data_IF_914500491055
#
_entry.id   IF_914500491055
#
_cell.length_a   1.000
_cell.length_b   1.000
_cell.length_c   1.000
_cell.angle_alpha   90.00
_cell.angle_beta   90.00
_cell.angle_gamma   90.00
#
_symmetry.space_group_name_H-M   'P 1'
#
loop_
_entity.id
_entity.type
_entity.pdbx_description
1 polymer ?
#
# COMPACT_ATOMS: atom_id res chain seq x y z
N UNK A 1 -2.01 -17.28 9.95
CA UNK A 1 -1.94 -15.05 9.13
C UNK A 1 -1.00 -16.03 8.09
N UNK A 2 -0.24 -15.27 7.12
CA UNK A 2 0.92 -15.51 5.92
C UNK A 2 1.47 -14.42 5.98
N UNK A 3 3.02 -15.26 6.12
CA UNK A 3 3.91 -14.67 6.82
C UNK A 3 4.69 -14.23 4.97
N UNK A 4 4.97 -13.27 5.02
CA UNK A 4 6.04 -12.70 3.83
C UNK A 4 7.58 -12.18 3.75
N UNK A 5 8.85 -13.37 3.57
CA UNK A 5 10.11 -12.90 4.12
C UNK A 5 10.70 -12.64 3.28
N UNK A 6 11.98 -12.23 3.07
CA UNK A 6 13.19 -12.28 2.07
C UNK A 6 14.25 -11.75 2.84
N UNK A 7 15.69 -12.29 2.96
CA UNK A 7 17.19 -11.70 2.78
C UNK A 7 17.52 -10.21 2.87
N UNK A 8 17.75 -9.85 3.49
CA UNK A 8 18.16 -8.31 3.34
C UNK A 8 17.32 -7.23 3.76
N UNK A 9 17.39 -5.97 3.37
CA UNK A 9 16.69 -4.84 3.59
C UNK A 9 14.98 -5.30 3.56
N UNK A 10 14.38 -5.01 4.48
CA UNK A 10 13.21 -5.03 4.30
C UNK A 10 12.09 -4.59 2.67
N UNK A 11 13.01 -2.89 2.44
CA UNK A 11 12.44 -2.57 1.36
C UNK A 11 12.75 -3.41 0.01
N UNK A 12 12.80 -4.93 0.33
CA UNK A 12 12.81 -4.84 -0.79
C UNK A 12 11.18 -6.27 -0.85
N UNK A 13 10.87 -6.26 0.16
CA UNK A 13 9.32 -6.70 -0.10
C UNK A 13 8.28 -5.93 0.06
N UNK A 14 9.00 -4.37 0.52
CA UNK A 14 8.14 -3.05 0.26
C UNK A 14 7.51 -3.03 -1.16
N UNK A 15 8.94 -3.16 -1.98
CA UNK A 15 9.18 -2.72 -3.31
C UNK A 15 8.38 -3.92 -4.15
N UNK A 16 7.86 -4.75 -3.75
CA UNK A 16 6.70 -6.21 -3.98
C UNK A 16 7.80 -6.98 -4.92
N UNK A 17 8.88 -7.44 -4.55
CA UNK A 17 9.99 -8.39 -4.89
C UNK A 17 9.60 -9.85 -4.15
N UNK A 18 9.39 -10.62 -4.83
CA UNK A 18 9.23 -12.44 -4.37
C UNK A 18 9.95 -12.44 -3.24
N UNK A 19 9.52 -12.42 -2.37
CA UNK A 19 9.99 -13.42 -1.34
C UNK A 19 9.13 -14.77 -0.52
N UNK A 20 9.84 -14.74 0.12
CA UNK A 20 9.24 -16.63 0.68
C UNK A 20 7.94 -16.64 1.29
N UNK A 21 6.55 -16.93 1.31
CA UNK A 21 5.42 -17.26 1.75
C UNK A 21 5.53 -18.46 2.60
N UNK A 22 4.48 -18.15 3.58
CA UNK A 22 4.42 -19.40 4.68
C UNK A 22 3.27 -18.97 5.92
N UNK A 23 2.59 -20.10 6.27
CA UNK A 23 1.78 -19.91 7.66
C UNK A 23 2.82 -20.63 8.75
N UNK A 24 2.78 -19.65 9.47
CA UNK A 24 3.14 -20.08 10.67
C UNK A 24 2.76 -20.94 11.59
N UNK A 25 1.79 -21.33 11.16
CA UNK A 25 0.84 -22.72 11.38
C UNK A 25 1.25 -23.82 10.71
N UNK A 26 1.78 -23.83 9.91
CA UNK A 26 2.33 -24.73 8.53
C UNK A 26 3.50 -24.45 7.92
N UNK A 27 4.53 -24.02 8.62
CA UNK A 27 5.64 -23.64 8.56
C UNK A 27 6.64 -24.47 7.20
N UNK A 28 6.07 -25.64 7.01
CA UNK A 28 6.77 -26.50 6.21
C UNK A 28 6.25 -26.66 4.98
N UNK A 29 4.84 -26.22 4.90
CA UNK A 29 4.23 -26.73 3.76
C UNK A 29 4.29 -24.74 2.96
N UNK A 30 5.36 -24.94 2.20
CA UNK A 30 5.85 -24.05 1.28
C UNK A 30 5.47 -24.41 -0.03
N UNK A 31 4.58 -23.72 -0.74
CA UNK A 31 4.40 -23.98 -2.29
C UNK A 31 5.26 -23.55 -3.08
N UNK A 32 6.54 -22.54 -3.14
CA UNK A 32 7.33 -22.26 -3.60
C UNK A 32 8.52 -23.11 -3.68
N UNK A 33 8.47 -24.02 -2.54
CA UNK A 33 9.46 -25.50 -2.40
C UNK A 33 9.29 -26.14 -2.74
N UNK A 34 7.92 -26.73 -3.21
CA UNK A 34 7.17 -28.22 -3.21
C UNK A 34 7.78 -28.81 -4.87
N UNK A 35 8.50 -28.09 -5.86
CA UNK A 35 8.97 -28.93 -6.74
C UNK A 35 10.59 -27.75 -6.98
N UNK A 36 11.67 -29.02 -7.71
CA UNK A 36 12.80 -28.18 -7.81
C UNK A 36 12.60 -27.00 -8.61
N UNK A 37 11.92 -26.88 -10.16
CA UNK A 37 11.54 -25.76 -10.71
C UNK A 37 10.96 -24.56 -10.35
N UNK A 38 10.09 -24.91 -9.24
CA UNK A 38 9.41 -24.05 -8.02
C UNK A 38 10.44 -23.13 -7.16
N UNK A 39 11.40 -24.35 -6.85
CA UNK A 39 12.28 -23.31 -5.95
C UNK A 39 13.10 -22.73 -6.56
N UNK A 40 13.57 -23.12 -7.66
CA UNK A 40 14.59 -22.31 -8.87
C UNK A 40 14.07 -20.74 -9.56
N UNK A 41 12.70 -21.22 -9.26
CA UNK A 41 12.07 -19.97 -10.33
C UNK A 41 11.46 -18.91 -9.14
N UNK A 42 10.79 -19.43 -8.13
CA UNK A 42 10.33 -18.82 -7.60
C UNK A 42 10.38 -18.10 -5.82
N UNK A 43 11.47 -18.05 -5.77
CA UNK A 43 12.70 -17.78 -4.34
C UNK A 43 13.93 -16.43 -5.11
N UNK A 44 13.72 -15.83 -3.59
CA UNK A 44 14.40 -14.37 -4.21
C UNK A 44 15.87 -14.50 -4.73
N UNK A 45 15.57 -14.24 -5.50
CA UNK A 45 17.39 -14.07 -6.47
C UNK A 45 18.04 -13.14 -6.40
N UNK A 46 17.92 -12.02 -5.56
CA UNK A 46 18.77 -10.54 -5.27
C UNK A 46 17.74 -10.20 -4.02
N UNK A 47 18.82 -9.14 -3.26
CA UNK A 47 18.50 -8.98 -1.82
C UNK A 47 19.13 -7.32 -2.02
N UNK A 48 18.59 -6.39 -1.40
CA UNK A 48 18.65 -4.93 -0.91
C UNK A 48 19.64 -5.29 0.23
N UNK A 49 21.39 -4.16 -0.04
CA UNK A 49 22.05 -3.98 1.47
C UNK A 49 22.95 -2.77 1.38
N UNK A 50 23.07 -2.40 2.74
CA UNK A 50 23.82 -1.05 3.08
C UNK A 50 24.85 -1.49 2.48
N UNK A 51 25.57 -0.10 1.54
CA UNK A 51 27.29 0.11 1.37
C UNK A 51 27.25 0.98 2.54
N UNK A 52 28.50 0.68 3.39
CA UNK A 52 28.74 1.09 4.42
C UNK A 52 30.40 1.56 4.44
N UNK A 53 31.01 1.40 3.01
CA UNK A 53 32.24 1.68 2.94
C UNK A 53 32.27 3.14 1.91
N UNK A 54 31.29 3.50 1.40
CA UNK A 54 31.09 4.79 0.18
C UNK A 54 30.71 5.40 1.12
N UNK A 55 30.85 6.11 2.18
CA UNK A 55 30.33 7.03 3.31
C UNK A 55 30.80 8.58 2.60
N UNK A 56 31.51 8.66 1.58
CA UNK A 56 31.93 9.92 0.92
C UNK A 56 31.01 10.53 -0.30
N UNK A 57 30.18 10.32 -0.36
CA UNK A 57 29.03 10.46 -1.33
C UNK A 57 28.10 11.74 -0.36
N UNK A 58 28.07 12.85 -1.34
CA UNK A 58 27.21 13.73 -0.50
C UNK A 58 26.09 13.34 -0.08
N UNK A 59 25.29 13.35 1.14
CA UNK A 59 24.20 13.21 1.48
C UNK A 59 23.47 13.87 0.81
N UNK A 60 22.62 12.78 -0.09
CA UNK A 60 21.27 12.92 -0.60
C UNK A 60 19.79 13.10 0.37
N UNK A 61 18.96 13.59 -0.57
CA UNK A 61 17.51 13.48 -0.10
C UNK A 61 16.95 11.98 -0.54
N UNK A 62 17.62 11.53 -1.39
CA UNK A 62 16.85 10.12 -2.15
C UNK A 62 17.56 9.03 -1.39
N UNK A 63 16.42 8.02 -0.54
CA UNK A 63 16.68 6.86 0.12
C UNK A 63 17.55 5.59 -0.37
N UNK A 64 17.75 6.24 -1.85
CA UNK A 64 18.75 4.80 -2.85
C UNK A 64 20.24 5.45 -2.50
N UNK A 65 20.56 6.18 -1.85
CA UNK A 65 22.04 6.90 -1.92
C UNK A 65 23.08 5.39 -1.74
N UNK A 66 22.98 4.78 -0.58
CA UNK A 66 23.62 3.97 0.07
C UNK A 66 22.62 2.47 -0.30
N UNK A 67 22.02 2.32 -1.06
CA UNK A 67 21.15 1.31 -0.89
C UNK A 67 21.73 0.09 -2.37
N UNK A 68 22.46 -0.76 -2.18
CA UNK A 68 23.10 -1.62 -3.04
C UNK A 68 21.90 -2.94 -3.45
N UNK A 69 21.71 -2.93 -4.42
CA UNK A 69 20.76 -4.15 -5.04
C UNK A 69 21.89 -5.59 -5.43
N UNK A 70 22.06 -6.73 -4.60
CA UNK A 70 22.69 -8.14 -4.51
C UNK A 70 22.23 -8.76 -5.24
N UNK A 71 22.68 -9.52 -6.14
CA UNK A 71 22.56 -11.10 -6.57
C UNK A 71 22.80 -11.92 -5.33
N UNK A 72 22.07 -13.03 -4.95
CA UNK A 72 22.35 -14.17 -4.30
C UNK A 72 23.18 -15.22 -4.32
N UNK A 73 23.75 -14.94 -5.65
CA UNK A 73 24.72 -15.89 -6.11
C UNK A 73 26.04 -15.08 -5.73
N UNK A 74 26.20 -13.93 -5.78
CA UNK A 74 27.34 -13.19 -5.54
C UNK A 74 27.45 -12.46 -4.03
N UNK A 75 26.48 -12.93 -3.09
CA UNK A 75 26.94 -12.82 -1.87
C UNK A 75 28.28 -13.86 -1.49
N UNK A 76 29.10 -13.60 -0.50
CA UNK A 76 30.34 -13.89 -0.19
C UNK A 76 29.89 -15.33 0.83
N UNK A 77 30.75 -16.30 1.01
CA UNK A 77 30.78 -17.39 2.07
C UNK A 77 30.72 -17.06 3.11
N UNK A 78 30.99 -15.84 3.62
CA UNK A 78 30.89 -15.17 5.10
C UNK A 78 29.62 -14.43 5.55
N UNK A 79 28.85 -14.22 4.73
CA UNK A 79 28.05 -13.73 4.22
C UNK A 79 26.61 -14.60 4.82
N UNK A 80 25.54 -13.89 6.01
CA UNK A 80 24.42 -14.13 6.71
C UNK A 80 23.92 -15.46 5.58
N UNK A 81 23.78 -15.27 4.33
CA UNK A 81 22.99 -16.02 3.46
C UNK A 81 23.13 -17.76 4.14
N UNK A 82 24.36 -18.11 4.73
CA UNK A 82 24.62 -19.21 5.14
C UNK A 82 23.69 -20.37 5.99
N UNK A 83 22.93 -19.08 6.48
CA UNK A 83 21.96 -19.49 7.62
C UNK A 83 20.54 -19.99 7.34
N UNK A 84 20.19 -18.96 5.75
CA UNK A 84 19.15 -18.73 5.33
C UNK A 84 18.76 -20.05 4.07
N UNK A 85 19.83 -20.52 3.75
CA UNK A 85 19.72 -20.46 1.94
C UNK A 85 19.56 -22.08 2.09
N UNK A 86 19.18 -23.26 0.96
CA UNK A 86 19.33 -24.37 0.66
C UNK A 86 20.82 -24.39 -0.54
N UNK A 87 21.25 -25.43 -0.70
CA UNK A 87 21.94 -25.32 -1.93
C UNK A 87 21.74 -26.28 -3.28
N UNK A 88 21.25 -26.12 -4.21
CA UNK A 88 20.88 -26.88 -5.63
C UNK A 88 22.18 -26.94 -6.21
N UNK A 89 22.11 -28.63 -6.10
CA UNK A 89 23.22 -29.39 -6.82
C UNK A 89 22.73 -30.12 -7.96
N UNK A 90 23.31 -29.50 -8.94
CA UNK A 90 23.35 -29.59 -10.28
C UNK A 90 23.34 -31.32 -10.92
N UNK A 91 23.94 -31.96 -10.67
CA UNK A 91 24.20 -33.18 -10.56
C UNK A 91 23.32 -34.32 -10.83
N UNK A 92 23.13 -34.43 -9.12
CA UNK A 92 22.01 -34.83 -8.62
C UNK A 92 20.72 -34.38 -8.83
N UNK A 93 20.29 -33.69 -9.63
CA UNK A 93 19.33 -32.23 -9.66
C UNK A 93 18.47 -32.54 -8.14
N UNK A 94 19.15 -32.42 -7.38
CA UNK A 94 18.56 -32.16 -5.77
C UNK A 94 18.84 -30.84 -5.12
N UNK A 95 17.67 -30.46 -4.19
CA UNK A 95 18.29 -29.13 -3.53
C UNK A 95 18.33 -29.62 -1.55
N UNK A 96 19.82 -29.32 -1.62
CA UNK A 96 20.34 -29.93 -0.02
C UNK A 96 19.71 -28.95 0.79
N UNK A 97 19.57 -28.80 1.80
CA UNK A 97 19.37 -28.21 2.61
C UNK A 97 20.43 -27.63 3.43
N UNK A 98 20.89 -26.13 3.73
CA UNK A 98 21.97 -25.67 3.94
C UNK A 98 23.31 -25.17 3.05
N UNK A 99 23.91 -24.26 3.28
CA UNK A 99 25.49 -23.85 2.51
C UNK A 99 26.30 -24.92 2.24
N UNK A 100 26.49 -25.47 1.15
CA UNK A 100 27.31 -26.18 0.49
C UNK A 100 28.25 -25.43 -0.23
N UNK A 101 29.54 -25.48 -0.88
CA UNK A 101 30.58 -25.08 -1.90
C UNK A 101 29.66 -25.44 -3.52
N UNK A 102 29.99 -24.49 -4.22
CA UNK A 102 29.31 -24.93 -5.33
C UNK A 102 27.85 -24.65 -5.79
N UNK A 103 27.40 -24.94 -6.81
CA UNK A 103 25.91 -25.23 -6.57
C UNK A 103 25.24 -23.26 -6.45
N UNK A 104 24.12 -23.55 -7.02
CA UNK A 104 23.29 -22.41 -7.18
C UNK A 104 22.42 -22.31 -5.59
N UNK A 105 22.46 -21.03 -4.75
CA UNK A 105 21.76 -20.63 -3.63
C UNK A 105 20.29 -20.92 -3.72
N UNK A 106 19.58 -20.96 -2.91
CA UNK A 106 18.13 -20.60 -2.71
C UNK A 106 17.88 -20.46 -1.60
N UNK A 107 17.20 -19.31 -1.57
CA UNK A 107 16.71 -18.14 -0.19
C UNK A 107 15.45 -19.66 0.17
N UNK A 108 15.77 -20.36 1.16
CA UNK A 108 14.49 -21.48 1.63
C UNK A 108 13.94 -21.29 3.27
N UNK A 109 14.73 -20.99 3.87
CA UNK A 109 14.83 -20.56 4.96
C UNK A 109 14.93 -22.18 5.95
N UNK A 110 15.33 -23.03 5.07
CA UNK A 110 15.07 -24.31 5.95
C UNK A 110 15.62 -24.62 7.23
N UNK A 111 16.47 -24.11 7.55
CA UNK A 111 16.84 -24.07 8.88
C UNK A 111 15.79 -23.65 10.19
N UNK A 112 15.21 -22.60 9.63
CA UNK A 112 13.99 -22.14 10.73
C UNK A 112 12.90 -22.74 10.52
N UNK A 113 12.47 -22.82 9.32
CA UNK A 113 11.14 -23.46 8.65
C UNK A 113 10.97 -24.94 8.89
N UNK A 114 12.13 -25.63 8.71
CA UNK A 114 11.93 -27.24 8.47
C UNK A 114 12.63 -27.84 9.90
N UNK A 115 14.10 -27.71 9.97
CA UNK A 115 14.63 -28.05 10.99
C UNK A 115 14.71 -27.29 12.60
N UNK A 116 13.95 -26.84 12.64
CA UNK A 116 12.99 -25.96 13.89
C UNK A 116 14.90 -25.26 14.89
N UNK A 117 15.50 -24.43 14.13
CA UNK A 117 17.12 -24.82 14.81
C UNK A 117 16.82 -23.11 14.85
N UNK A 118 16.04 -22.59 14.73
CA UNK A 118 15.16 -21.24 15.35
C UNK A 118 13.90 -20.65 15.59
N UNK A 119 13.18 -20.95 16.33
CA UNK A 119 11.63 -21.23 16.62
C UNK A 119 11.05 -19.88 15.80
N UNK A 120 11.23 -19.41 14.72
CA UNK A 120 10.58 -18.33 14.35
C UNK A 120 9.16 -18.52 13.68
N UNK A 121 8.93 -19.89 13.57
CA UNK A 121 7.02 -20.20 13.31
C UNK A 121 6.27 -19.68 14.56
N UNK A 122 7.18 -20.45 15.43
CA UNK A 122 6.14 -20.32 16.88
C UNK A 122 6.16 -19.26 17.56
N UNK A 123 7.53 -18.34 17.50
CA UNK A 123 7.64 -16.70 17.41
C UNK A 123 6.52 -15.93 16.68
N UNK A 124 6.15 -16.42 15.91
CA UNK A 124 5.44 -15.48 14.96
C UNK A 124 4.02 -15.70 15.26
N UNK A 125 3.62 -16.93 15.14
CA UNK A 125 2.17 -17.13 15.79
C UNK A 125 1.83 -17.13 17.58
N UNK A 126 2.46 -16.98 18.29
CA UNK A 126 2.82 -16.51 19.44
C UNK A 126 2.36 -14.82 19.41
N UNK A 127 3.04 -14.15 18.80
CA UNK A 127 3.09 -12.52 18.31
C UNK A 127 1.91 -12.15 17.73
N UNK A 128 1.44 -13.40 16.90
CA UNK A 128 0.17 -12.64 16.43
C UNK A 128 -1.46 -12.76 17.32
N UNK A 129 -1.22 -14.13 17.62
CA UNK A 129 -2.06 -14.18 18.33
C UNK A 129 -2.25 -13.70 19.99
N UNK A 130 -1.31 -13.12 20.27
CA UNK A 130 -1.45 -12.01 21.82
C UNK A 130 -1.67 -10.48 20.56
N UNK A 131 -1.21 -10.10 19.87
CA UNK A 131 -1.31 -8.82 19.33
C UNK A 131 -2.78 -9.22 18.86
N UNK A 132 -3.44 -10.35 18.21
CA UNK A 132 -4.99 -10.27 17.85
C UNK A 132 -5.90 -10.12 19.45
N UNK A 133 -5.91 -10.62 20.38
CA UNK A 133 -5.89 -10.63 21.38
C UNK A 133 -6.24 -9.30 21.90
N UNK A 134 -4.96 -8.75 22.23
CA UNK A 134 -4.76 -6.99 22.93
C UNK A 134 -5.54 -6.51 21.94
N UNK A 135 -5.49 -6.05 20.74
CA UNK A 135 -6.40 -5.10 19.86
C UNK A 135 -7.57 -5.45 19.73
N UNK A 136 -7.61 -6.78 20.26
CA UNK A 136 -9.44 -7.02 19.79
C UNK A 136 -9.64 -7.44 18.11
N UNK A 137 -8.92 -7.45 17.41
CA UNK A 137 -8.87 -7.92 16.17
C UNK A 137 -7.82 -8.38 15.36
N UNK A 138 -8.00 -8.79 14.23
CA UNK A 138 -6.67 -9.60 13.53
C UNK A 138 -6.04 -8.25 13.27
N UNK A 139 -4.36 -8.91 13.30
CA UNK A 139 -3.38 -7.80 13.04
C UNK A 139 -2.45 -8.23 12.17
N UNK A 140 -1.46 -7.25 11.53
CA UNK A 140 -0.27 -7.40 10.52
C UNK A 140 0.51 -7.24 12.03
N UNK A 141 1.46 -7.23 11.43
CA UNK A 141 3.00 -7.44 12.04
C UNK A 141 4.21 -6.76 10.91
N UNK A 142 5.27 -6.14 11.21
CA UNK A 142 6.44 -5.85 10.70
C UNK A 142 7.42 -6.25 11.86
N UNK A 143 8.57 -7.22 11.14
CA UNK A 143 9.46 -7.55 11.60
C UNK A 143 10.75 -7.87 11.67
N UNK A 144 12.09 -7.96 11.95
CA UNK A 144 13.24 -8.10 11.52
C UNK A 144 13.79 -9.27 12.54
N UNK A 145 14.54 -10.10 11.59
CA UNK A 145 15.44 -11.31 12.50
C UNK A 145 16.58 -10.97 12.08
N UNK A 146 17.46 -11.01 13.69
CA UNK A 146 19.24 -10.81 13.48
C UNK A 146 19.32 -11.74 13.79
N UNK A 147 20.55 -13.00 12.97
CA UNK A 147 20.87 -14.34 12.94
C UNK A 147 22.42 -14.00 13.31
N UNK A 148 22.38 -14.34 14.43
CA UNK A 148 23.84 -14.15 15.37
C UNK A 148 24.79 -15.30 14.69
N UNK A 149 24.05 -16.62 14.84
CA UNK A 149 24.89 -18.03 14.73
C UNK A 149 23.18 -19.23 14.57
N UNK A 150 23.53 -20.46 14.10
CA UNK A 150 22.40 -21.74 13.93
C UNK A 150 21.71 -21.59 14.83
N UNK A 151 21.70 -21.17 16.41
CA UNK A 151 21.11 -21.13 17.31
C UNK A 151 20.69 -19.94 18.14
N UNK A 152 21.14 -19.04 17.92
CA UNK A 152 21.30 -17.45 18.45
C UNK A 152 21.10 -16.68 16.97
N UNK A 153 19.80 -16.27 17.39
CA UNK A 153 18.83 -15.39 16.73
C UNK A 153 18.14 -13.91 17.59
N UNK A 154 18.12 -12.72 17.04
CA UNK A 154 17.63 -11.63 17.55
C UNK A 154 16.04 -11.58 17.04
N UNK A 155 14.95 -11.68 17.53
CA UNK A 155 13.40 -10.92 16.58
C UNK A 155 13.01 -9.43 17.28
N UNK A 156 12.69 -8.81 16.46
CA UNK A 156 12.30 -7.69 16.53
C UNK A 156 10.99 -7.52 15.61
N UNK A 157 10.30 -7.01 16.78
CA UNK A 157 8.82 -6.12 16.01
C UNK A 157 8.80 -5.33 15.65
N UNK A 158 9.21 -4.19 14.49
CA UNK A 158 9.04 -3.61 13.57
C UNK A 158 7.78 -1.94 14.01
N UNK A 159 6.92 -3.02 13.37
CA UNK A 159 5.30 -2.66 13.83
C UNK A 159 5.04 -3.41 14.32
N UNK A 160 3.52 -2.91 14.38
CA UNK A 160 2.37 -3.99 14.62
C UNK A 160 1.17 -3.35 14.47
N UNK A 161 -0.26 -3.41 13.48
CA UNK A 161 -1.27 -2.61 13.15
C UNK A 161 -2.46 -3.56 13.20
N UNK A 162 -3.48 -3.04 13.69
CA UNK A 162 -4.31 -3.60 13.28
C UNK A 162 -4.98 -3.62 11.92
N UNK A 163 -5.31 -5.32 11.59
CA UNK A 163 -6.21 -5.19 10.37
C UNK A 163 -7.76 -4.27 9.99
N UNK A 164 -8.16 -3.78 9.33
CA UNK A 164 -9.82 -3.12 9.34
C UNK A 164 -10.66 -4.27 8.20
N UNK A 165 -11.19 -5.36 8.60
CA UNK A 165 -11.89 -6.11 8.43
C UNK A 165 -12.84 -5.62 7.88
N UNK A 166 -12.59 -5.07 6.49
CA UNK A 166 -14.03 -4.58 5.42
C UNK A 166 -14.78 -5.66 5.38
N UNK A 167 -15.34 -6.21 6.26
CA UNK A 167 -16.74 -7.16 6.41
C UNK A 167 -17.89 -7.18 5.42
N UNK A 168 -17.86 -5.86 5.02
CA UNK A 168 -19.41 -5.47 4.11
C UNK A 168 -18.73 -5.58 3.25
N UNK A 169 -19.23 -6.92 2.46
CA UNK A 169 -19.16 -7.30 1.19
C UNK A 169 -20.22 -6.50 0.62
N UNK A 170 -19.59 -5.53 -0.23
CA UNK A 170 -21.12 -5.04 -1.22
C UNK A 170 -21.59 -6.02 -2.34
N UNK A 171 -22.83 -6.51 -1.78
CA UNK A 171 -23.40 -7.09 -2.66
C UNK A 171 -24.48 -6.88 -3.38
N UNK A 172 -24.84 -5.48 -3.46
CA UNK A 172 -25.51 -4.86 -4.87
C UNK A 172 -24.66 -4.51 -5.83
N UNK A 173 -25.36 -4.46 -6.69
CA UNK A 173 -24.93 -4.56 -7.94
C UNK A 173 -24.21 -3.07 -8.14
N UNK A 174 -23.16 -2.49 -7.96
CA UNK A 174 -23.48 -1.25 -8.49
C UNK A 174 -23.04 -0.75 -9.77
N UNK A 175 -22.83 -1.64 -10.89
CA UNK A 175 -23.13 -1.88 -12.21
C UNK A 175 -24.12 -1.04 -12.72
N UNK A 176 -25.52 -1.28 -12.04
CA UNK A 176 -26.77 -0.66 -12.55
C UNK A 176 -27.37 0.63 -11.48
N UNK A 177 -26.33 2.04 -11.23
CA UNK A 177 -26.72 2.30 -10.72
C UNK A 177 -27.57 3.70 -11.15
N UNK A 178 -28.81 4.56 -10.74
CA UNK A 178 -28.99 5.65 -11.19
C UNK A 178 -27.86 6.67 -11.37
N UNK A 179 -28.03 7.42 -12.18
CA UNK A 179 -27.16 8.81 -12.63
C UNK A 179 -27.46 10.09 -12.24
N UNK A 180 -28.80 10.00 -11.88
CA UNK A 180 -29.80 10.99 -11.15
C UNK A 180 -29.38 11.08 -10.01
N UNK A 181 -29.35 9.64 -8.93
CA UNK A 181 -29.08 9.66 -7.65
C UNK A 181 -27.44 10.03 -7.38
N UNK A 182 -26.65 10.08 -7.89
CA UNK A 182 -25.19 9.92 -7.67
C UNK A 182 -24.56 11.03 -8.00
N UNK A 183 -23.65 11.43 -6.75
CA UNK A 183 -22.55 12.55 -7.20
C UNK A 183 -21.35 11.82 -8.01
N UNK A 184 -21.04 10.99 -7.51
CA UNK A 184 -19.74 10.26 -8.18
C UNK A 184 -19.80 8.64 -8.71
N UNK A 185 -19.54 8.51 -9.51
CA UNK A 185 -19.15 7.26 -9.84
C UNK A 185 -17.78 6.96 -10.88
N UNK A 186 -16.98 5.70 -10.58
CA UNK A 186 -16.04 4.97 -11.36
C UNK A 186 -15.92 3.80 -11.17
N UNK A 187 -15.46 3.17 -12.43
CA UNK A 187 -15.21 1.87 -12.96
C UNK A 187 -13.71 1.47 -12.24
N UNK A 188 -12.94 2.72 -11.56
CA UNK A 188 -11.60 2.44 -11.10
C UNK A 188 -11.46 2.79 -9.73
N UNK A 189 -12.08 2.06 -9.19
CA UNK A 189 -12.18 2.23 -7.58
C UNK A 189 -11.05 1.47 -6.58
N UNK A 190 -10.76 1.88 -5.85
CA UNK A 190 -9.74 1.27 -5.16
C UNK A 190 -10.27 1.16 -2.90
N UNK A 191 -10.13 0.29 -2.35
CA UNK A 191 -10.93 0.03 -1.42
C UNK A 191 -11.97 -0.86 -1.47
N UNK A 192 -12.87 -0.98 -0.16
CA UNK A 192 -14.28 -2.00 -0.32
C UNK A 192 -14.95 -1.45 0.81
N UNK A 193 -16.21 -1.94 1.47
CA UNK A 193 -16.89 -1.35 1.87
C UNK A 193 -18.06 -0.08 1.77
N UNK A 194 -18.64 0.32 2.90
CA UNK A 194 -19.83 1.02 2.69
C UNK A 194 -19.89 2.60 4.29
N UNK A 195 -19.55 3.80 3.85
CA UNK A 195 -19.55 4.64 4.46
C UNK A 195 -21.08 5.88 4.74
N UNK A 196 -21.30 5.41 5.94
CA UNK A 196 -22.63 6.80 5.61
C UNK A 196 -22.63 7.64 6.62
N UNK A 197 -21.23 8.26 7.16
CA UNK A 197 -21.05 9.04 8.35
C UNK A 197 -20.09 10.35 7.60
N UNK A 198 -20.25 10.89 6.42
CA UNK A 198 -19.51 11.23 5.90
C UNK A 198 -20.70 12.43 4.97
N UNK A 199 -20.38 13.46 5.06
CA UNK A 199 -21.97 14.73 4.93
C UNK A 199 -21.15 15.75 4.21
N UNK A 200 -19.43 16.02 4.00
CA UNK A 200 -19.09 16.51 3.60
C UNK A 200 -18.24 16.70 1.84
N UNK A 201 -17.89 17.35 1.10
CA UNK A 201 -17.60 17.33 0.41
C UNK A 201 -16.38 18.50 -0.32
N UNK A 202 -15.41 18.32 -0.20
CA UNK A 202 -14.48 19.61 -0.96
C UNK A 202 -13.75 18.82 -1.89
N UNK A 203 -13.93 19.63 -3.22
CA UNK A 203 -13.69 19.78 -4.46
C UNK A 203 -12.20 20.89 -5.04
N UNK A 204 -12.19 20.56 -5.70
CA UNK A 204 -11.32 21.91 -6.70
C UNK A 204 -11.74 22.01 -7.66
N UNK A 205 -12.39 23.43 -7.96
CA UNK A 205 -12.74 23.87 -9.05
C UNK A 205 -12.10 23.64 -10.39
N UNK A 206 -13.02 23.07 -11.45
CA UNK A 206 -12.57 22.68 -12.54
C UNK A 206 -12.42 23.58 -13.76
N UNK A 207 -13.34 24.94 -13.53
CA UNK A 207 -13.57 25.41 -15.33
C UNK A 207 -12.42 26.45 -15.15
N UNK A 208 -11.43 27.10 -14.16
CA UNK A 208 -10.51 27.70 -14.36
C UNK A 208 -9.80 26.95 -13.72
N UNK A 209 -9.60 25.86 -13.73
CA UNK A 209 -7.69 25.25 -13.06
C UNK A 209 -6.47 25.27 -14.49
N UNK A 210 -5.56 25.73 -13.49
CA UNK A 210 -4.50 25.51 -14.04
C UNK A 210 -3.75 24.94 -12.84
N UNK A 211 -2.54 23.94 -13.70
CA UNK A 211 -1.53 23.34 -12.76
C UNK A 211 -0.42 23.97 -12.26
N UNK A 212 -0.40 25.49 -12.56
CA UNK A 212 0.84 26.61 -12.04
C UNK A 212 0.15 26.85 -10.66
N UNK A 213 -0.92 26.79 -10.42
CA UNK A 213 -1.65 27.06 -8.80
C UNK A 213 -1.55 25.56 -8.20
N UNK A 214 -1.30 24.24 -8.90
CA UNK A 214 -1.20 23.41 -7.75
C UNK A 214 -0.54 23.56 -6.34
N UNK A 215 0.30 24.13 -6.10
CA UNK A 215 1.50 24.71 -5.10
C UNK A 215 0.52 25.47 -3.75
N UNK A 216 -0.68 26.08 -4.41
CA UNK A 216 -1.15 27.06 -3.75
C UNK A 216 -2.43 26.22 -3.19
N UNK A 217 -3.19 25.07 -3.99
CA UNK A 217 -4.41 24.43 -4.13
C UNK A 217 -3.90 23.38 -2.83
N UNK A 218 -2.28 23.18 -2.97
CA UNK A 218 -2.03 21.91 -1.67
C UNK A 218 -1.96 22.36 -0.38
N UNK A 219 -1.88 23.81 -0.19
CA UNK A 219 -1.93 24.41 0.87
C UNK A 219 -3.59 25.05 1.33
N UNK A 220 -4.35 25.17 0.37
CA UNK A 220 -5.67 25.59 1.47
C UNK A 220 -6.52 24.25 1.22
N UNK A 221 -6.13 22.94 0.40
CA UNK A 221 -6.53 21.68 1.32
C UNK A 221 -5.82 21.24 2.46
N UNK A 222 -4.26 21.70 3.15
CA UNK A 222 -4.04 21.60 4.81
C UNK A 222 -4.67 22.53 5.36
N UNK A 223 -4.94 23.46 5.17
CA UNK A 223 -5.87 24.18 6.04
C UNK A 223 -7.65 23.76 6.18
N UNK A 224 -7.75 23.17 5.33
CA UNK A 224 -9.26 22.51 5.15
C UNK A 224 -9.01 20.75 5.81
N UNK A 225 -7.96 20.14 5.77
CA UNK A 225 -7.95 19.00 6.53
C UNK A 225 -7.50 19.24 7.90
N UNK A 226 -6.83 20.10 8.60
CA UNK A 226 -7.12 20.82 9.77
C UNK A 226 -8.26 21.03 10.51
N UNK A 227 -9.03 21.74 9.71
CA UNK A 227 -10.09 21.95 10.81
C UNK A 227 -11.30 20.77 10.73
N UNK A 228 -11.19 20.09 9.47
CA UNK A 228 -11.75 18.75 9.92
C UNK A 228 -11.18 17.68 10.92
N UNK A 229 -10.06 17.39 10.98
CA UNK A 229 -8.97 17.00 12.11
C UNK A 229 -9.76 17.47 13.21
N UNK A 230 -10.04 18.99 13.31
CA UNK A 230 -10.10 19.64 14.96
C UNK A 230 -11.47 19.27 15.23
N UNK A 231 -12.42 18.92 14.46
CA UNK A 231 -13.69 18.82 14.51
C UNK A 231 -13.93 17.28 14.75
N UNK A 232 -13.24 16.25 14.33
CA UNK A 232 -13.22 15.30 14.09
C UNK A 232 -14.50 14.61 12.95
N UNK A 233 -14.27 15.25 11.88
CA UNK A 233 -14.77 15.08 10.74
C UNK A 233 -14.15 14.28 9.35
N UNK A 234 -14.85 13.48 8.96
CA UNK A 234 -14.09 12.96 7.64
C UNK A 234 -14.68 13.39 5.87
N UNK A 235 -14.25 13.64 5.31
CA UNK A 235 -15.18 14.22 4.08
C UNK A 235 -14.58 13.40 2.49
N UNK A 236 -15.33 14.09 1.35
CA UNK A 236 -14.87 13.65 -0.02
C UNK A 236 -13.91 14.33 -0.44
N UNK A 237 -12.62 13.87 -1.04
CA UNK A 237 -11.98 14.95 -1.84
C UNK A 237 -11.77 14.70 -3.02
N UNK A 238 -11.96 15.85 -3.65
CA UNK A 238 -12.09 15.49 -6.12
C UNK A 238 -11.10 16.10 -6.05
N UNK A 239 -10.45 16.37 -6.86
CA UNK A 239 -9.39 17.09 -7.28
C UNK A 239 -9.04 16.91 -8.92
N UNK A 240 -8.48 17.48 -10.11
CA UNK A 240 -7.58 17.41 -11.21
C UNK A 240 -6.25 16.92 -11.50
N UNK A 241 -6.43 15.61 -11.25
CA UNK A 241 -4.38 15.14 -11.68
C UNK A 241 -3.93 14.29 -10.30
N UNK A 242 -2.58 14.13 -10.40
CA UNK A 242 -2.67 13.46 -8.87
C UNK A 242 -2.42 13.87 -7.79
N UNK A 243 -2.60 13.17 -6.73
CA UNK A 243 -2.55 13.58 -5.72
C UNK A 243 -0.98 12.88 -5.24
N UNK A 244 -0.49 13.67 -4.58
CA UNK A 244 0.39 13.90 -3.93
C UNK A 244 1.98 13.83 -4.83
N UNK A 245 1.73 14.54 -5.97
CA UNK A 245 2.81 14.20 -6.99
C UNK A 245 4.26 15.37 -6.73
N UNK A 246 5.29 15.06 -6.90
CA UNK A 246 6.44 15.65 -7.13
C UNK A 246 6.82 16.65 -8.13
N UNK A 247 5.98 16.22 -8.98
CA UNK A 247 6.18 17.33 -10.35
C UNK A 247 4.67 18.08 -10.38
N UNK A 248 4.58 19.68 -9.52
CA UNK A 248 3.28 20.20 -9.64
C UNK A 248 2.56 20.44 -11.14
N UNK A 249 3.43 20.05 -11.91
CA UNK A 249 2.61 19.86 -13.48
C UNK A 249 1.92 18.67 -13.54
N UNK A 250 1.99 17.80 -12.95
CA UNK A 250 1.37 16.53 -13.33
C UNK A 250 0.44 16.31 -11.74
N UNK A 251 -0.04 16.50 -10.54
CA UNK A 251 -0.39 16.30 -10.09
C UNK A 251 -0.55 17.56 -8.84
N UNK A 252 -1.17 17.68 -7.81
CA UNK A 252 -1.60 18.90 -6.74
C UNK A 252 -0.24 18.22 -5.72
N UNK A 253 0.53 18.74 -5.00
CA UNK A 253 1.65 18.38 -4.51
C UNK A 253 0.99 18.17 -2.87
N UNK A 254 0.28 17.68 -2.72
CA UNK A 254 -0.04 17.21 -1.29
C UNK A 254 0.98 16.37 -0.30
N UNK A 255 1.39 16.47 0.85
CA UNK A 255 1.55 14.97 1.34
C UNK A 255 0.43 14.66 2.57
N UNK A 256 0.46 13.33 2.99
CA UNK A 256 -0.69 12.37 3.58
C UNK A 256 -1.05 13.95 4.98
N UNK A 257 -0.57 14.33 5.50
CA UNK A 257 -0.75 15.02 6.93
C UNK A 257 -1.45 15.84 6.21
N UNK A 258 -2.02 16.30 4.82
CA UNK A 258 -2.72 17.55 3.92
C UNK A 258 -4.08 17.35 4.14
N UNK A 259 -4.07 15.65 3.99
CA UNK A 259 -5.27 14.79 3.66
C UNK A 259 -6.06 13.90 4.13
N UNK A 260 -5.03 13.67 5.25
CA UNK A 260 -5.10 12.60 6.32
C UNK A 260 -6.72 11.98 6.82
N UNK A 261 -7.77 13.26 6.27
CA UNK A 261 -9.17 12.85 7.17
C UNK A 261 -10.18 12.93 5.65
N UNK A 262 -9.43 12.26 4.75
CA UNK A 262 -10.20 12.10 3.27
C UNK A 262 -11.07 11.19 3.41
N UNK A 263 -12.17 10.37 3.76
CA UNK A 263 -12.87 9.26 3.82
C UNK A 263 -12.59 8.59 1.95
N UNK A 264 -12.88 9.37 0.82
CA UNK A 264 -12.91 8.94 -0.27
C UNK A 264 -11.95 9.97 -0.74
N UNK A 265 -10.80 10.07 -2.06
CA UNK A 265 -10.16 10.75 -2.44
C UNK A 265 -10.23 10.67 -4.04
N UNK A 266 -10.53 11.54 -4.62
CA UNK A 266 -10.45 10.97 -6.23
C UNK A 266 -9.58 11.97 -6.81
N UNK A 267 -9.00 11.04 -7.98
CA UNK A 267 -8.50 12.00 -9.10
C UNK A 267 -8.93 11.90 -10.25
N UNK A 268 -9.63 13.08 -10.60
CA UNK A 268 -9.94 13.65 -12.26
C UNK A 268 -8.91 13.83 -12.91
N UNK A 269 -9.53 13.27 -14.35
CA UNK A 269 -8.95 13.82 -15.49
C UNK A 269 -9.59 14.94 -16.30
N UNK A 270 -8.55 15.89 -16.79
CA UNK A 270 -9.31 16.91 -17.39
C UNK A 270 -8.64 16.60 -18.87
N UNK A 271 -9.51 17.65 -19.64
CA UNK A 271 -9.22 17.46 -21.04
C UNK A 271 -7.89 17.66 -22.17
N UNK A 272 -6.84 18.42 -21.30
CA UNK A 272 -5.39 18.81 -21.47
C UNK A 272 -4.21 18.24 -19.87
N UNK A 273 -4.91 17.52 -19.02
CA UNK A 273 -4.47 17.17 -18.39
C UNK A 273 -4.58 15.70 -18.12
N UNK A 274 -3.91 14.73 -18.43
CA UNK A 274 -4.00 13.65 -18.20
C UNK A 274 -2.67 12.82 -17.75
N UNK A 275 -2.89 12.14 -16.32
CA UNK A 275 -1.95 11.86 -15.84
C UNK A 275 -2.60 10.53 -15.43
N UNK A 276 -1.51 9.23 -15.70
CA UNK A 276 -1.88 7.48 -15.36
C UNK A 276 -1.66 7.67 -13.84
N UNK A 277 -2.40 6.75 -13.47
CA UNK A 277 -2.34 6.52 -11.75
C UNK A 277 -1.62 5.85 -11.47
N UNK A 278 -0.74 6.73 -10.35
CA UNK A 278 0.56 6.60 -9.71
C UNK A 278 0.29 5.95 -8.51
N UNK A 279 0.59 4.40 -8.42
CA UNK A 279 0.61 3.83 -7.18
C UNK A 279 1.90 3.75 -6.54
N UNK A 280 2.20 4.92 -5.74
CA UNK A 280 3.08 5.26 -4.86
C UNK A 280 2.72 4.56 -3.00
N UNK A 281 4.22 3.56 -3.42
CA UNK A 281 3.81 2.84 -2.39
C UNK A 281 3.52 3.58 -1.25
N UNK A 282 3.89 4.29 -0.65
CA UNK A 282 3.85 4.49 0.82
C UNK A 282 2.56 5.21 0.50
N UNK A 283 1.96 6.03 -0.03
CA UNK A 283 0.63 6.80 0.12
C UNK A 283 -0.43 5.62 -0.10
N UNK A 284 -0.51 4.62 -0.64
CA UNK A 284 -1.03 3.33 -1.40
C UNK A 284 -1.41 2.50 0.20
N UNK A 285 -0.37 2.15 0.73
CA UNK A 285 -0.28 1.58 2.34
C UNK A 285 -1.26 2.25 3.09
N UNK A 286 -0.82 3.55 3.21
CA UNK A 286 -2.02 4.62 4.27
C UNK A 286 -3.71 4.27 4.00
N UNK A 287 -4.23 4.21 2.18
CA UNK A 287 -4.91 4.46 2.02
C UNK A 287 -5.80 2.43 2.40
N UNK A 288 -5.23 2.11 2.00
CA UNK A 288 -5.48 0.68 2.61
C UNK A 288 -5.57 0.64 3.95
N UNK A 289 -4.37 1.12 4.91
CA UNK A 289 -4.58 0.80 6.24
C UNK A 289 -5.58 2.08 6.96
N UNK A 290 -6.12 3.14 6.45
CA UNK A 290 -7.25 3.29 7.02
C UNK A 290 -8.42 3.58 6.51
N UNK A 291 -8.95 2.48 5.34
CA UNK A 291 -10.19 2.30 4.60
C UNK A 291 -10.41 3.50 3.71
N UNK A 292 -9.52 4.16 3.37
CA UNK A 292 -10.04 5.61 2.09
C UNK A 292 -10.27 4.82 1.05
N UNK A 293 -11.10 5.31 0.48
CA UNK A 293 -11.37 4.94 -0.99
C UNK A 293 -10.81 5.49 -1.77
N UNK A 294 -10.29 5.50 -2.89
CA UNK A 294 -9.68 5.52 -4.09
C UNK A 294 -10.11 5.73 -5.53
N UNK A 295 -10.02 6.79 -5.86
CA UNK A 295 -11.18 6.69 -6.77
C UNK A 295 -10.31 7.24 -8.27
N UNK A 296 -10.47 6.77 -9.44
CA UNK A 296 -9.70 7.47 -10.42
C UNK A 296 -11.21 7.87 -11.69
N UNK A 297 -11.20 8.73 -11.41
CA UNK A 297 -12.27 9.39 -13.39
C UNK A 297 -12.03 10.02 -14.27
N UNK A 298 -12.39 9.45 -15.43
CA UNK A 298 -11.82 9.90 -17.04
C UNK A 298 -12.90 10.91 -17.17
N UNK A 299 -12.98 12.04 -17.26
CA UNK A 299 -14.65 12.93 -17.49
C UNK A 299 -14.83 12.66 -18.94
N UNK A 300 -13.75 11.79 -20.00
CA UNK A 300 -13.87 11.84 -21.49
C UNK A 300 -14.65 10.49 -21.88
N UNK A 301 -14.37 9.53 -20.98
CA UNK A 301 -14.52 8.21 -20.96
C UNK A 301 -15.62 7.99 -20.53
N UNK A 302 -17.05 8.13 -21.18
CA UNK A 302 -18.74 7.86 -19.82
C UNK A 302 -18.37 6.72 -19.66
N UNK A 303 -17.69 6.09 -19.99
CA UNK A 303 -17.33 4.58 -19.55
C UNK A 303 -16.88 4.55 -18.18
N UNK A 304 -16.04 5.11 -17.83
CA UNK A 304 -14.97 5.28 -16.91
C UNK A 304 -15.89 5.71 -15.53
N UNK A 305 -16.11 6.54 -15.68
CA UNK A 305 -17.24 7.30 -14.33
C UNK A 305 -17.33 8.73 -15.04
N UNK A 306 -17.95 9.44 -13.95
CA UNK A 306 -18.37 10.79 -13.60
C UNK A 306 -18.38 11.18 -12.58
N UNK A 307 -18.23 12.93 -12.39
CA UNK A 307 -18.59 13.69 -11.18
C UNK A 307 -19.23 14.63 -11.50
N UNK A 308 -20.70 14.66 -10.73
CA UNK A 308 -21.40 15.86 -10.95
C UNK A 308 -20.87 17.30 -10.10
N UNK A 309 -20.06 17.85 -10.54
CA UNK A 309 -19.56 19.16 -10.20
C UNK A 309 -20.82 20.38 -10.37
N UNK A 310 -21.73 20.20 -11.42
CA UNK A 310 -22.83 20.99 -11.38
C UNK A 310 -24.13 20.79 -10.62
N UNK A 311 -23.93 19.85 -10.37
CA UNK A 311 -25.24 19.65 -8.77
C UNK A 311 -24.21 20.39 -7.51
N UNK A 312 -23.01 20.18 -7.23
CA UNK A 312 -21.87 20.54 -6.37
C UNK A 312 -22.60 22.16 -6.35
N UNK A 313 -22.22 22.66 -7.70
CA UNK A 313 -22.19 24.17 -7.70
C UNK A 313 -23.19 24.84 -7.61
N UNK A 314 -24.83 23.67 -7.63
CA UNK A 314 -25.82 24.08 -7.54
C UNK A 314 -25.98 24.69 -5.48
N UNK A 315 -25.29 23.87 -5.15
CA UNK A 315 -25.58 23.74 -2.96
C UNK A 315 -24.89 24.70 -2.42
N UNK A 316 -25.23 25.57 -1.31
CA UNK A 316 -24.14 26.35 -0.59
C UNK A 316 -23.41 26.09 -0.37
N UNK A 317 -22.01 26.50 -0.14
CA UNK A 317 -21.06 26.14 0.07
C UNK A 317 -20.59 26.73 1.49
N UNK A 318 -20.13 26.00 2.43
CA UNK A 318 -19.76 26.16 3.81
C UNK A 318 -18.47 26.78 3.85
N UNK A 319 -17.69 26.64 2.80
CA UNK A 319 -16.52 27.79 2.81
C UNK A 319 -15.91 27.70 1.10
N UNK A 320 -15.12 28.53 0.72
CA UNK A 320 -15.32 28.79 -1.12
C UNK A 320 -14.42 29.77 -1.20
N UNK A 321 -12.92 29.39 -2.25
CA UNK A 321 -11.87 29.96 -2.33
C UNK A 321 -11.97 30.23 -3.50
N UNK A 322 -10.34 30.71 -4.61
CA UNK A 322 -10.60 30.94 -5.88
C UNK A 322 -10.41 30.05 -6.67
N UNK A 323 -9.72 28.34 -5.76
CA UNK A 323 -9.51 26.60 -6.14
C UNK A 323 -10.13 26.23 -5.68
N UNK A 324 -10.90 26.60 -4.32
CA UNK A 324 -11.18 24.85 -3.70
C UNK A 324 -13.10 25.30 -3.49
N UNK A 325 -13.18 24.43 -3.15
CA UNK A 325 -15.12 24.76 -3.27
C UNK A 325 -15.44 23.54 -1.47
N UNK A 326 -15.72 23.56 -0.68
CA UNK A 326 -16.57 22.92 0.40
C UNK A 326 -17.84 22.99 0.42
N UNK A 327 -18.69 21.81 0.09
CA UNK A 327 -20.17 21.73 0.73
C UNK A 327 -20.53 20.28 1.71
N UNK A 328 -21.26 21.08 2.78
CA UNK A 328 -21.96 20.02 3.68
C UNK A 328 -23.22 20.28 3.43
N UNK A 329 -23.70 18.44 3.42
CA UNK A 329 -24.96 18.19 3.63
C UNK A 329 -25.82 18.18 4.52
N UNK A 330 -26.63 17.74 5.15
CA UNK A 330 -27.90 17.86 6.26
C UNK A 330 -27.73 16.29 6.58
N UNK A 331 -27.53 15.70 5.39
CA UNK A 331 -27.51 13.93 5.60
C UNK A 331 -26.62 13.33 4.73
N UNK A 332 -25.82 12.48 5.49
CA UNK A 332 -24.06 12.10 4.98
C UNK A 332 -24.71 11.31 3.20
N UNK A 333 -23.49 11.06 2.43
CA UNK A 333 -23.37 10.90 1.56
C UNK A 333 -23.38 9.45 1.41
N UNK A 334 -24.10 8.51 0.94
CA UNK A 334 -24.19 6.89 1.31
C UNK A 334 -22.73 6.61 -0.16
N UNK A 335 -21.56 6.47 0.60
CA UNK A 335 -19.95 5.90 0.09
C UNK A 335 -20.15 4.00 -0.28
N UNK A 336 -20.28 4.00 -1.12
CA UNK A 336 -19.97 2.31 -1.75
C UNK A 336 -19.11 2.04 -2.51
N UNK A 337 -18.12 1.04 -2.26
CA UNK A 337 -16.84 0.45 -2.89
C UNK A 337 -16.96 -1.20 -2.77
N UNK A 338 -16.94 -1.53 -4.05
CA UNK A 338 -16.63 -2.93 -4.22
C UNK A 338 -14.98 -3.01 -4.72
N UNK A 339 -14.29 -3.69 -3.97
CA UNK A 339 -12.69 -4.05 -4.50
C UNK A 339 -12.96 -5.32 -5.58
N UNK A 340 -13.40 -5.80 -6.09
CA UNK A 340 -13.58 -6.98 -6.21
C UNK A 340 -13.99 -6.43 -7.96
N UNK A 341 -15.06 -5.62 -8.03
CA UNK A 341 -15.65 -4.65 -9.22
C UNK A 341 -14.94 -3.55 -9.40
N UNK A 342 -13.74 -3.26 -8.64
CA UNK A 342 -13.29 -1.99 -8.78
C UNK A 342 -14.18 -0.85 -9.16
N UNK A 343 -15.58 -1.01 -8.37
CA UNK A 343 -16.49 0.29 -8.67
C UNK A 343 -16.86 1.18 -7.52
N UNK A 344 -16.50 2.16 -7.38
CA UNK A 344 -16.67 3.16 -6.16
C UNK A 344 -17.95 4.52 -6.42
N UNK A 345 -18.62 4.11 -5.60
CA UNK A 345 -19.82 5.18 -5.61
C UNK A 345 -19.98 5.85 -4.91
N UNK A 346 -20.53 7.49 -4.61
CA UNK A 346 -21.10 8.21 -3.88
C UNK A 346 -22.26 8.69 -4.06
N UNK A 347 -23.58 8.54 -3.15
CA UNK A 347 -24.72 8.88 -3.90
C UNK A 347 -25.25 10.30 -3.47
N UNK A 348 -26.21 10.79 -3.76
CA UNK A 348 -26.49 11.93 -3.51
C UNK A 348 -27.53 11.42 -2.16
N UNK A 349 -27.35 12.72 -1.04
CA UNK A 349 -27.44 12.66 0.38
C UNK A 349 -29.35 12.73 0.45
#
# INVERSE_FOLDING_TARGET
GIVNMAMGLGKYIMDGYQGLRFSPLHPKNILQLSSLDTALRDTQTQFYALDLESMSKDFTIDDSFNLQKIRIQQAGANSPLRYVCSTYDPDDQIIRDGFYEGGRKVVSFANMLKHDTLPLAETLDKVLKVGQQEMGRPVEIEFAVNIKSQQEAEFFVLQIRPIVDNKEVVNEDLENIDKSETVLYSRNALGNGISTDVSDVVYVKTKHFSAANNPAIAREIEKVNIRFSEADKNYVLVGPGRWGSSDPWLGIPVKWAHISQARVIVESGLENYRIEPSQGTHFFQNLTSFGVGYFTINSFSQQDGFFDEDFLDSQPAVYETDFIRHVCFDQPLPIKISGKKKIGVVLKP
#
